data_IF_874238606696
#
_entry.id   IF_874238606696
#
_cell.length_a   1.000
_cell.length_b   1.000
_cell.length_c   1.000
_cell.angle_alpha   90.00
_cell.angle_beta   90.00
_cell.angle_gamma   90.00
#
_symmetry.space_group_name_H-M   'P 1'
#
loop_
_entity.id
_entity.type
_entity.pdbx_description
1 polymer ?
#
# COMPACT_ATOMS: atom_id res chain seq x y z
N UNK A 1 15.13 -10.42 11.09
CA UNK A 1 14.96 -9.18 10.16
C UNK A 1 15.42 -7.84 11.11
N UNK A 2 14.63 -7.43 11.76
CA UNK A 2 14.99 -6.42 13.51
C UNK A 2 16.31 -6.52 13.87
N UNK A 3 16.51 -7.66 14.38
CA UNK A 3 17.82 -8.11 15.07
C UNK A 3 19.06 -8.03 14.26
N UNK A 4 18.91 -7.98 13.02
CA UNK A 4 19.96 -7.91 12.06
C UNK A 4 20.68 -6.12 12.01
N UNK A 5 19.80 -5.74 12.32
CA UNK A 5 20.58 -4.05 12.39
C UNK A 5 21.26 -3.55 13.35
N UNK A 6 20.96 -4.20 14.16
CA UNK A 6 21.78 -3.54 15.80
C UNK A 6 22.97 -4.67 15.82
N UNK A 7 23.51 -5.41 14.92
CA UNK A 7 24.37 -6.60 15.19
C UNK A 7 25.73 -5.58 15.00
N UNK A 8 26.30 -4.59 14.47
CA UNK A 8 27.68 -3.91 14.18
C UNK A 8 28.16 -3.06 14.20
N UNK A 9 27.92 -2.72 15.63
CA UNK A 9 28.64 -1.29 16.76
C UNK A 9 29.89 -1.78 17.38
N UNK A 10 30.96 -1.33 17.47
CA UNK A 10 32.60 -2.06 17.95
C UNK A 10 33.36 -2.79 17.51
N UNK A 11 34.42 -2.43 17.15
CA UNK A 11 35.60 -2.57 17.46
C UNK A 11 36.50 -1.45 17.45
N UNK A 12 36.99 -1.44 17.97
CA UNK A 12 38.38 -0.23 18.26
C UNK A 12 39.90 0.06 17.71
N UNK A 13 40.34 -0.03 17.23
CA UNK A 13 42.00 0.82 17.38
C UNK A 13 42.89 0.91 16.12
N UNK A 14 43.19 2.74 16.38
CA UNK A 14 44.58 3.29 15.78
C UNK A 14 44.95 3.27 14.31
N UNK A 15 44.33 3.81 13.19
CA UNK A 15 44.79 4.57 12.37
C UNK A 15 44.20 5.59 11.92
N UNK A 16 44.04 6.73 11.89
CA UNK A 16 43.81 7.91 11.93
C UNK A 16 44.77 8.02 10.14
N UNK A 17 44.59 7.99 8.83
CA UNK A 17 44.10 9.19 8.45
C UNK A 17 43.22 8.48 6.38
N UNK A 18 43.13 7.28 6.97
CA UNK A 18 42.81 6.38 5.34
C UNK A 18 41.76 6.20 5.30
N UNK A 19 40.86 5.91 6.50
CA UNK A 19 39.26 5.30 7.41
C UNK A 19 38.65 6.44 7.33
N UNK A 20 38.62 7.92 7.23
CA UNK A 20 37.47 8.82 6.96
C UNK A 20 36.27 8.33 6.26
N UNK A 21 37.15 8.41 4.98
CA UNK A 21 36.31 8.62 3.31
C UNK A 21 35.40 7.11 3.93
N UNK A 22 35.82 5.76 4.63
CA UNK A 22 35.44 4.70 4.81
C UNK A 22 34.05 4.78 5.88
N UNK A 23 34.68 5.37 6.83
CA UNK A 23 33.73 5.70 7.98
C UNK A 23 32.55 6.64 7.71
N UNK A 24 32.59 7.37 6.84
CA UNK A 24 31.10 8.34 6.44
C UNK A 24 30.14 7.55 5.14
N UNK A 25 31.32 6.55 4.46
CA UNK A 25 30.50 5.56 3.67
C UNK A 25 30.21 4.92 4.52
N UNK A 26 29.94 3.97 5.31
CA UNK A 26 29.48 3.45 5.91
C UNK A 26 28.30 3.76 7.06
N UNK A 27 28.60 5.16 7.70
CA UNK A 27 27.64 5.71 8.39
C UNK A 27 26.56 6.35 6.87
N UNK A 28 26.57 6.96 5.73
CA UNK A 28 25.52 6.82 4.94
C UNK A 28 25.06 5.70 4.61
N UNK A 29 25.71 4.16 4.33
CA UNK A 29 25.19 3.36 4.18
C UNK A 29 24.12 3.43 4.99
N UNK A 30 24.29 3.38 6.70
CA UNK A 30 23.24 2.99 7.49
C UNK A 30 22.45 3.74 7.85
N UNK A 31 22.36 4.97 7.04
CA UNK A 31 21.63 5.87 6.90
C UNK A 31 20.45 5.40 5.97
N UNK A 32 20.87 5.14 5.34
CA UNK A 32 20.09 4.60 4.18
C UNK A 32 19.52 3.43 4.33
N UNK A 33 19.78 3.22 4.65
CA UNK A 33 19.72 1.37 5.20
C UNK A 33 18.48 1.92 6.10
N UNK A 34 18.71 2.71 7.74
CA UNK A 34 17.19 3.08 8.19
C UNK A 34 16.30 4.05 7.14
N UNK A 35 16.55 4.86 6.56
CA UNK A 35 15.52 5.73 5.65
C UNK A 35 14.58 4.36 5.11
N UNK A 36 15.01 3.30 4.19
CA UNK A 36 14.57 2.83 3.27
C UNK A 36 13.79 1.20 4.47
N UNK A 37 14.50 0.94 5.29
CA UNK A 37 13.87 0.25 6.11
C UNK A 37 12.50 1.29 7.11
N UNK A 38 12.36 2.38 7.31
CA UNK A 38 11.22 2.91 7.40
C UNK A 38 10.14 3.17 6.14
N UNK A 39 10.47 3.30 5.32
CA UNK A 39 9.73 3.03 3.93
C UNK A 39 9.16 1.37 3.83
N UNK A 40 9.67 0.59 4.29
CA UNK A 40 9.29 -0.45 4.21
C UNK A 40 8.32 -0.95 5.11
N UNK A 41 8.41 -0.29 6.40
CA UNK A 41 7.52 0.21 7.58
C UNK A 41 6.42 0.19 7.17
N UNK A 42 6.46 1.57 6.77
CA UNK A 42 5.25 2.23 5.81
C UNK A 42 4.20 1.36 4.71
N UNK A 43 5.20 1.15 4.34
CA UNK A 43 4.36 0.07 3.21
C UNK A 43 3.88 -1.38 3.15
N UNK A 44 4.13 -2.04 4.52
CA UNK A 44 3.22 -2.49 5.56
C UNK A 44 2.47 -2.24 5.97
N UNK A 45 2.26 -0.98 6.63
CA UNK A 45 0.86 -0.23 7.26
C UNK A 45 -0.10 -0.33 6.19
N UNK A 46 0.18 0.62 4.60
CA UNK A 46 -0.64 0.55 3.90
C UNK A 46 -0.87 -0.52 3.71
N UNK A 47 -0.23 -2.13 3.55
CA UNK A 47 -0.79 -3.08 2.78
C UNK A 47 -2.50 -3.60 3.42
N UNK A 48 -2.28 -3.08 5.36
CA UNK A 48 -3.06 -3.71 6.33
C UNK A 48 -4.55 -2.83 5.88
N UNK A 49 -4.23 -1.47 5.01
CA UNK A 49 -5.84 -0.78 4.34
C UNK A 49 -6.19 -1.30 3.27
N UNK A 50 -5.55 -2.13 2.27
CA UNK A 50 -5.41 -2.18 0.92
C UNK A 50 -6.83 -3.52 0.95
N UNK A 51 -7.67 -4.14 0.44
CA UNK A 51 -8.30 -5.28 0.09
C UNK A 51 -7.55 -5.82 -0.94
N UNK A 52 -7.45 -7.15 0.30
CA UNK A 52 -6.51 -8.42 -0.35
C UNK A 52 -7.47 -9.80 0.16
N UNK A 53 -6.69 -10.40 -0.79
CA UNK A 53 -7.84 -11.93 -0.86
C UNK A 53 -6.67 -12.62 0.78
N UNK A 54 -7.90 -13.96 1.40
CA UNK A 54 -7.40 -14.38 2.69
C UNK A 54 -5.92 -14.87 2.49
N UNK A 55 -5.37 -15.91 1.52
CA UNK A 55 -4.10 -16.28 0.91
C UNK A 55 -3.34 -15.94 0.40
N UNK A 56 -3.49 -14.33 -0.22
CA UNK A 56 -2.61 -13.76 -1.15
C UNK A 56 -1.38 -14.01 -0.99
N UNK A 57 -0.80 -13.73 -2.07
CA UNK A 57 1.25 -12.86 -1.81
C UNK A 57 1.05 -11.64 -1.67
N UNK A 58 2.52 -11.23 -1.34
CA UNK A 58 2.56 -10.44 -0.96
C UNK A 58 2.80 -9.16 -2.16
N UNK A 59 1.41 -8.50 -2.42
CA UNK A 59 1.63 -7.07 -3.38
C UNK A 59 2.88 -6.71 -3.06
N UNK A 60 3.14 -6.33 -4.79
CA UNK A 60 4.52 -5.46 -4.91
C UNK A 60 4.39 -3.77 -4.70
N UNK A 61 5.23 -3.14 -4.69
CA UNK A 61 5.46 -2.10 -4.13
C UNK A 61 4.12 -0.90 -5.31
N UNK A 62 4.94 -1.08 -6.44
CA UNK A 62 3.79 -0.94 -7.59
C UNK A 62 2.31 -1.01 -7.29
N UNK A 63 1.93 -2.62 -7.30
CA UNK A 63 0.62 -2.93 -7.01
C UNK A 63 0.04 -2.30 -6.17
N UNK A 64 0.61 -2.33 -4.90
CA UNK A 64 0.05 -1.45 -3.39
C UNK A 64 -0.03 -0.24 -3.78
N UNK A 65 0.53 0.81 -4.63
CA UNK A 65 0.09 2.10 -4.76
C UNK A 65 -0.90 2.20 -5.80
N UNK A 66 -0.77 1.56 -6.79
CA UNK A 66 -1.75 1.42 -7.52
C UNK A 66 -3.37 1.42 -7.31
N UNK A 67 -3.15 0.12 -6.35
CA UNK A 67 -4.68 -0.55 -5.94
C UNK A 67 -4.81 0.54 -4.33
N UNK A 68 -4.10 1.10 -3.76
CA UNK A 68 -4.01 1.95 -2.86
C UNK A 68 -5.24 3.51 -3.76
N UNK A 69 -4.86 4.29 -4.76
CA UNK A 69 -5.15 5.52 -5.37
C UNK A 69 -6.57 4.88 -6.01
N UNK A 70 -6.77 3.97 -6.85
CA UNK A 70 -7.42 3.17 -7.26
C UNK A 70 -8.84 3.02 -6.09
N UNK A 71 -8.59 2.47 -5.19
CA UNK A 71 -9.37 2.26 -3.73
C UNK A 71 -10.20 3.43 -2.98
N UNK A 72 -8.72 4.79 -2.84
CA UNK A 72 -9.38 6.18 -2.38
C UNK A 72 -10.42 6.44 -3.09
N UNK A 73 -10.41 6.63 -4.76
CA UNK A 73 -10.68 6.95 -5.35
C UNK A 73 -12.48 6.54 -5.37
N UNK A 74 -12.61 5.08 -5.63
CA UNK A 74 -13.78 4.52 -5.11
C UNK A 74 -14.51 4.83 -3.77
N UNK A 75 -13.87 4.65 -2.97
CA UNK A 75 -14.35 5.49 -1.66
C UNK A 75 -14.26 6.73 -1.62
N UNK A 76 -13.98 8.34 -2.19
CA UNK A 76 -14.23 9.00 -2.27
C UNK A 76 -15.73 9.10 -3.55
N UNK A 77 -15.65 8.46 -4.84
CA UNK A 77 -17.19 8.56 -5.35
C UNK A 77 -18.28 8.03 -4.61
N UNK A 78 -18.04 6.72 -3.61
CA UNK A 78 -19.24 6.34 -3.22
C UNK A 78 -19.82 7.52 -2.11
N UNK A 79 -18.73 8.06 -1.42
CA UNK A 79 -18.74 9.04 -0.40
C UNK A 79 -19.57 10.32 -0.77
N UNK A 80 -19.32 10.70 -2.43
CA UNK A 80 -19.89 11.88 -3.19
C UNK A 80 -21.21 11.38 -3.77
N UNK A 81 -21.28 10.46 -3.92
CA UNK A 81 -22.80 9.86 -4.57
C UNK A 81 -24.22 10.26 -3.66
N UNK A 82 -25.26 10.59 -3.86
CA UNK A 82 -26.10 10.31 -2.70
C UNK A 82 -26.64 8.91 -3.25
N UNK A 83 -26.68 8.00 -3.92
CA UNK A 83 -26.75 6.67 -3.51
C UNK A 83 -26.31 5.62 -2.59
N UNK A 84 -27.12 4.62 -1.96
CA UNK A 84 -26.89 3.38 -1.54
C UNK A 84 -25.50 3.13 -2.25
N UNK A 85 -24.25 2.85 -1.50
CA UNK A 85 -23.03 2.33 -2.22
C UNK A 85 -22.90 1.31 -2.84
N UNK A 86 -23.39 0.41 -2.44
CA UNK A 86 -23.57 -1.07 -2.81
C UNK A 86 -23.96 -0.94 -4.25
N UNK A 87 -25.16 -0.06 -4.40
CA UNK A 87 -26.00 0.49 -5.70
C UNK A 87 -25.21 1.13 -6.70
N UNK A 88 -23.97 2.09 -6.10
CA UNK A 88 -23.28 3.00 -6.73
C UNK A 88 -22.25 2.39 -7.67
N UNK A 89 -21.39 1.33 -6.41
CA UNK A 89 -20.04 0.26 -7.07
C UNK A 89 -21.11 -0.51 -8.26
N UNK A 90 -22.32 -1.22 -7.81
CA UNK A 90 -23.24 -1.89 -9.30
C UNK A 90 -22.84 -1.63 -10.67
N UNK A 91 -23.63 -0.11 -10.24
CA UNK A 91 -23.70 0.63 -11.07
C UNK A 91 -22.27 0.50 -12.36
N UNK A 92 -21.18 1.54 -11.66
CA UNK A 92 -19.88 1.90 -11.70
C UNK A 92 -19.53 0.52 -12.74
N UNK A 93 -19.45 -0.65 -11.89
CA UNK A 93 -19.35 -2.24 -12.73
C UNK A 93 -19.30 -2.66 -13.77
N UNK A 94 -20.98 -2.20 -14.13
CA UNK A 94 -21.64 -2.78 -15.31
C UNK A 94 -21.27 -2.21 -15.99
N UNK A 95 -20.92 -0.37 -15.77
CA UNK A 95 -20.39 0.76 -16.83
C UNK A 95 -18.91 -0.08 -17.24
N UNK A 96 -18.43 -0.12 -16.52
CA UNK A 96 -16.68 -0.57 -16.85
C UNK A 96 -17.04 -1.98 -17.92
N UNK A 97 -18.18 -2.98 -17.44
CA UNK A 97 -18.01 -4.02 -17.81
C UNK A 97 -18.44 -3.92 -19.71
N UNK A 98 -19.16 -2.98 -19.67
CA UNK A 98 -20.04 -2.50 -21.01
C UNK A 98 -18.67 -1.52 -21.83
N UNK A 99 -17.80 -1.47 -21.33
CA UNK A 99 -16.66 -0.08 -21.80
C UNK A 99 -17.14 1.26 -22.41
N UNK A 100 -18.30 1.43 -21.30
CA UNK A 100 -18.93 2.84 -21.25
C UNK A 100 -17.81 3.53 -21.41
N UNK A 101 -17.43 4.79 -21.95
CA UNK A 101 -16.51 6.44 -21.87
C UNK A 101 -16.85 6.55 -20.26
N UNK A 102 -18.07 6.50 -19.59
CA UNK A 102 -18.08 7.00 -18.45
C UNK A 102 -17.73 6.52 -17.32
N UNK A 103 -17.16 4.84 -17.47
CA UNK A 103 -16.75 4.14 -16.58
C UNK A 103 -15.74 4.62 -15.75
N UNK A 104 -15.86 4.96 -14.58
CA UNK A 104 -14.96 5.24 -13.51
C UNK A 104 -13.42 4.91 -13.13
N UNK A 105 -12.11 5.45 -13.62
CA UNK A 105 -11.30 5.19 -13.34
C UNK A 105 -10.39 4.32 -12.46
N UNK A 106 -11.06 4.18 -11.84
CA UNK A 106 -10.78 3.28 -10.29
C UNK A 106 -11.59 2.02 -10.07
N UNK A 107 -12.49 1.76 -11.57
CA UNK A 107 -12.66 0.40 -11.87
C UNK A 107 -12.09 -0.42 -13.04
N UNK A 108 -10.75 -0.72 -12.19
CA UNK A 108 -9.60 -1.40 -12.67
C UNK A 108 -10.02 -3.39 -12.35
N UNK A 109 -9.89 -3.82 -13.37
CA UNK A 109 -10.16 -5.61 -13.58
C UNK A 109 -9.83 -5.61 -12.16
N UNK A 110 -8.36 -5.61 -11.48
CA UNK A 110 -7.63 -5.92 -9.89
C UNK A 110 -8.61 -5.15 -8.80
N UNK A 111 -9.43 -4.31 -9.13
CA UNK A 111 -9.87 -3.58 -7.77
C UNK A 111 -11.51 -4.23 -7.70
N UNK A 112 -11.97 -4.32 -9.31
CA UNK A 112 -13.83 -5.08 -9.24
C UNK A 112 -12.91 -6.73 -8.68
N UNK A 113 -12.42 -7.52 -8.83
CA UNK A 113 -12.20 -8.79 -8.38
C UNK A 113 -12.09 -8.28 -6.50
N UNK A 114 -11.50 -7.35 -6.11
CA UNK A 114 -11.30 -7.37 -4.59
C UNK A 114 -12.58 -6.76 -3.86
N UNK A 115 -13.99 -6.50 -4.91
CA UNK A 115 -14.86 -6.00 -3.68
C UNK A 115 -15.98 -6.94 -2.89
N UNK A 116 -15.45 -7.92 -3.03
CA UNK A 116 -16.16 -8.89 -2.46
C UNK A 116 -15.06 -9.06 -1.11
N UNK A 117 -14.18 -8.76 -0.59
CA UNK A 117 -13.16 -9.02 0.35
C UNK A 117 -13.06 -7.74 1.04
N UNK A 118 -13.30 -6.48 0.37
CA UNK A 118 -13.80 -5.70 1.13
C UNK A 118 -14.55 -5.86 2.56
N UNK A 119 -13.90 -4.80 3.65
CA UNK A 119 -14.53 -5.52 4.87
C UNK A 119 -16.01 -3.55 5.05
N UNK A 120 -16.94 -4.13 4.45
CA UNK A 120 -17.89 -2.89 4.13
C UNK A 120 -18.02 -2.89 5.85
N UNK A 121 -18.38 -3.63 6.49
CA UNK A 121 -18.55 -3.28 8.35
C UNK A 121 -17.90 -2.41 8.87
N UNK A 122 -16.60 -2.75 8.49
CA UNK A 122 -15.73 -1.91 9.09
C UNK A 122 -15.48 -0.29 8.58
N UNK A 123 -16.45 0.18 7.44
CA UNK A 123 -16.49 0.98 7.13
C UNK A 123 -17.65 2.44 7.21
N UNK A 124 -18.34 1.35 8.09
CA UNK A 124 -20.34 1.78 8.84
C UNK A 124 -21.30 1.64 7.48
N UNK A 125 -21.00 0.66 6.58
CA UNK A 125 -21.77 0.37 5.65
C UNK A 125 -22.22 -1.24 6.02
N UNK A 126 -22.84 -1.32 6.47
CA UNK A 126 -24.21 -2.35 6.63
C UNK A 126 -24.49 -3.04 5.47
N UNK A 127 -24.81 -4.05 5.12
CA UNK A 127 -25.42 -4.54 3.75
C UNK A 127 -26.80 -4.85 4.02
N UNK A 128 -27.66 -4.00 2.86
CA UNK A 128 -29.32 -4.15 3.25
C UNK A 128 -29.65 -5.49 3.15
N UNK A 129 -30.38 -5.91 4.27
CA UNK A 129 -30.72 -7.18 4.45
C UNK A 129 -31.98 -7.62 3.19
#
# INVERSE_FOLDING_TARGET
>A
WQSFCEQNVVTSDGFYDFVEDEGDRRAANVRERKRMCSINVAFIELRNYIPTFPFEKRLSKIDTLNLAIAYINMLEDVLRSPMDPHRYIRRCVAMSRSSHPNAPSWSTSDLIARLSWIKWRRLGIEPIE
#
